data_IF_411639415555
#
_entry.id   IF_411639415555
#
_cell.length_a   1.000
_cell.length_b   1.000
_cell.length_c   1.000
_cell.angle_alpha   90.00
_cell.angle_beta   90.00
_cell.angle_gamma   90.00
#
_symmetry.space_group_name_H-M   'P 1'
#
loop_
_entity.id
_entity.type
_entity.pdbx_description
1 polymer ?
#
# COMPACT_ATOMS: atom_id res chain seq x y z
N UNK A 1 71.22 -3.83 32.94
CA UNK A 1 70.21 -2.86 32.26
C UNK A 1 69.43 -4.57 31.81
N UNK A 2 68.09 -4.28 32.09
CA UNK A 2 66.91 -3.36 31.45
C UNK A 2 66.46 -3.98 30.02
N UNK A 3 65.45 -3.84 29.55
CA UNK A 3 64.17 -4.73 30.40
C UNK A 3 63.06 -5.52 29.81
N UNK A 4 62.60 -6.66 30.55
CA UNK A 4 61.40 -7.36 29.91
C UNK A 4 60.26 -6.44 30.39
N UNK A 5 59.48 -6.20 28.79
CA UNK A 5 58.39 -5.57 29.07
C UNK A 5 57.30 -6.75 29.49
N UNK A 6 56.46 -5.57 30.75
CA UNK A 6 55.63 -6.65 31.08
C UNK A 6 54.09 -6.08 30.57
N UNK A 7 53.01 -7.20 31.03
CA UNK A 7 51.92 -7.10 30.61
C UNK A 7 50.88 -6.05 30.45
N UNK A 8 49.42 -6.37 30.29
CA UNK A 8 48.41 -5.25 30.27
C UNK A 8 48.28 -3.98 29.77
N UNK A 9 46.67 -3.39 28.99
CA UNK A 9 45.88 -4.51 29.00
C UNK A 9 45.14 -4.82 27.58
N UNK A 10 44.63 -5.92 27.37
CA UNK A 10 43.72 -6.10 26.26
C UNK A 10 42.46 -6.06 26.63
N UNK A 11 42.18 -4.30 27.01
CA UNK A 11 40.92 -3.49 26.34
C UNK A 11 40.28 -4.23 25.18
N UNK A 12 39.15 -4.83 25.21
CA UNK A 12 38.11 -4.86 23.92
C UNK A 12 37.94 -3.71 23.76
N UNK A 13 37.60 -2.93 22.31
CA UNK A 13 37.18 -1.53 22.28
C UNK A 13 35.84 -1.84 22.43
N UNK A 14 35.37 -0.98 23.47
CA UNK A 14 33.71 -1.33 23.90
C UNK A 14 33.58 0.03 22.78
N UNK A 15 32.63 -0.96 21.55
CA UNK A 15 32.08 -0.04 20.72
C UNK A 15 31.74 -0.57 19.93
N UNK A 16 30.36 -1.31 19.83
CA UNK A 16 29.60 -1.73 18.76
C UNK A 16 28.63 0.07 18.45
N UNK A 17 29.81 0.53 17.62
CA UNK A 17 28.99 1.74 17.15
C UNK A 17 27.83 0.99 16.55
N UNK A 18 26.46 1.45 16.94
CA UNK A 18 25.29 1.02 17.06
C UNK A 18 25.18 1.51 15.63
N UNK A 19 24.66 0.04 15.10
CA UNK A 19 24.77 -0.61 13.59
C UNK A 19 23.83 0.52 12.83
N UNK A 20 22.76 1.67 13.14
CA UNK A 20 21.87 2.76 13.06
C UNK A 20 22.67 3.77 13.04
N UNK A 21 24.09 4.06 13.41
CA UNK A 21 25.48 5.06 12.84
C UNK A 21 26.06 4.95 11.92
N UNK A 22 26.01 4.01 11.26
CA UNK A 22 26.83 3.96 9.68
C UNK A 22 26.20 4.62 8.36
N UNK A 23 24.99 5.67 8.81
CA UNK A 23 24.33 6.28 8.14
C UNK A 23 23.49 7.10 8.41
N UNK A 24 23.54 8.50 7.61
CA UNK A 24 23.00 9.58 8.58
C UNK A 24 22.31 9.64 8.93
N UNK A 25 21.06 8.90 8.49
CA UNK A 25 19.72 8.72 8.56
C UNK A 25 19.14 7.31 9.35
N UNK A 26 20.32 6.71 9.96
CA UNK A 26 19.70 5.40 10.21
C UNK A 26 19.56 5.68 11.71
N UNK A 27 18.77 6.98 12.45
CA UNK A 27 18.45 7.18 13.74
C UNK A 27 16.88 7.23 13.18
N UNK A 28 16.58 7.66 12.12
CA UNK A 28 15.28 7.67 11.54
C UNK A 28 14.49 6.84 11.07
N UNK A 29 15.21 5.76 11.66
CA UNK A 29 14.46 4.22 11.17
C UNK A 29 13.79 3.38 12.36
N UNK A 30 14.56 4.43 13.78
CA UNK A 30 13.83 4.22 14.49
C UNK A 30 12.45 4.75 14.87
N UNK A 31 12.09 5.70 14.29
CA UNK A 31 11.32 6.19 14.52
C UNK A 31 9.67 5.95 13.36
N UNK A 32 8.36 5.67 14.12
CA UNK A 32 7.53 5.23 13.66
C UNK A 32 6.82 6.55 12.91
N UNK A 33 7.23 6.15 11.30
CA UNK A 33 6.69 7.47 10.66
C UNK A 33 4.71 7.77 10.92
N UNK A 34 4.58 8.93 10.97
CA UNK A 34 3.17 9.47 11.13
C UNK A 34 2.24 9.02 10.40
N UNK A 35 2.15 8.10 9.09
CA UNK A 35 1.27 7.54 8.13
C UNK A 35 0.96 5.74 8.65
N UNK A 36 1.85 5.65 9.63
CA UNK A 36 1.46 4.08 10.35
C UNK A 36 0.29 4.90 11.68
N UNK A 37 0.01 6.12 12.05
CA UNK A 37 -0.82 6.62 13.07
C UNK A 37 -2.61 6.05 13.25
N UNK A 38 -2.88 6.29 11.67
CA UNK A 38 -4.03 6.30 11.23
C UNK A 38 -3.95 5.66 9.94
N UNK A 39 -4.95 5.20 9.04
CA UNK A 39 -5.25 5.68 7.78
C UNK A 39 -5.65 6.86 7.01
N UNK A 40 -6.13 7.38 7.95
CA UNK A 40 -6.20 9.17 7.17
C UNK A 40 -5.19 9.98 7.44
N UNK A 41 -4.21 9.12 8.41
CA UNK A 41 -2.60 9.75 8.21
C UNK A 41 -2.21 9.43 6.26
N UNK A 42 -2.12 8.12 6.84
CA UNK A 42 -1.62 7.11 5.61
C UNK A 42 -2.46 8.11 3.76
N UNK A 43 -3.46 8.30 4.21
CA UNK A 43 -4.06 9.14 2.83
C UNK A 43 -3.72 10.16 2.44
N UNK A 44 -3.99 11.25 3.72
CA UNK A 44 -3.46 12.48 3.49
C UNK A 44 -2.24 12.68 3.34
N UNK A 45 -1.39 12.22 3.67
CA UNK A 45 0.62 12.40 3.90
C UNK A 45 1.51 11.59 2.65
N UNK A 46 0.44 10.73 2.47
CA UNK A 46 0.86 9.36 1.35
C UNK A 46 0.55 9.00 0.07
N UNK A 47 -0.98 8.91 0.12
CA UNK A 47 -1.83 8.08 -1.08
C UNK A 47 -2.31 8.85 -1.43
N UNK A 48 -2.94 10.09 -1.21
CA UNK A 48 -3.50 11.33 -1.84
C UNK A 48 -2.65 11.67 -2.97
N UNK A 49 -1.63 12.40 -3.03
CA UNK A 49 -0.99 12.89 -3.98
C UNK A 49 -0.47 12.08 -5.30
N UNK A 50 0.36 10.78 -4.84
CA UNK A 50 0.46 9.65 -5.98
C UNK A 50 -1.03 9.02 -6.32
N UNK A 51 -2.09 8.72 -5.94
CA UNK A 51 -3.18 8.65 -6.54
C UNK A 51 -4.05 9.72 -7.25
N UNK A 52 -3.88 10.95 -6.80
CA UNK A 52 -3.93 12.02 -7.69
C UNK A 52 -3.45 12.48 -9.09
N UNK A 53 -1.85 11.84 -8.71
CA UNK A 53 -1.35 11.73 -10.21
C UNK A 53 -1.53 10.44 -11.04
N UNK A 54 -2.25 9.35 -10.43
CA UNK A 54 -2.18 8.02 -11.38
C UNK A 54 -1.15 7.37 -11.55
N UNK A 55 -0.23 8.10 -10.49
CA UNK A 55 0.54 6.81 -10.18
C UNK A 55 0.47 5.61 -9.49
N UNK A 56 1.92 4.70 -9.74
CA UNK A 56 1.96 3.18 -8.95
C UNK A 56 1.84 3.62 -7.81
N UNK A 57 0.89 2.72 -6.47
CA UNK A 57 -0.19 1.59 -7.12
C UNK A 57 -1.29 1.97 -7.66
N UNK A 58 -1.59 3.50 -7.64
CA UNK A 58 -2.81 3.81 -8.49
C UNK A 58 -2.81 3.87 -9.87
N UNK A 59 -2.40 3.64 -10.59
CA UNK A 59 -2.54 3.26 -12.13
C UNK A 59 -3.37 2.93 -12.53
N UNK A 60 -4.42 3.69 -13.83
CA UNK A 60 -5.64 3.16 -14.42
C UNK A 60 -6.87 3.35 -13.78
N UNK A 61 -6.33 3.83 -12.35
CA UNK A 61 -7.42 4.39 -11.02
C UNK A 61 -8.03 6.11 -11.65
N UNK A 62 -8.73 6.16 -10.82
CA UNK A 62 -9.02 8.15 -10.73
C UNK A 62 -9.08 8.43 -9.41
N UNK A 63 -8.80 9.68 -8.57
CA UNK A 63 -8.68 10.11 -7.21
C UNK A 63 -10.33 10.05 -7.52
N UNK A 64 -11.59 9.94 -7.76
CA UNK A 64 -12.52 10.14 -7.55
C UNK A 64 -12.97 8.16 -7.54
N UNK A 65 -12.57 7.57 -7.87
CA UNK A 65 -12.75 5.78 -7.09
C UNK A 65 -12.25 5.81 -5.83
N UNK A 66 -11.28 6.36 -5.12
CA UNK A 66 -10.70 5.73 -4.02
C UNK A 66 -10.80 7.02 -3.25
N UNK A 67 -11.19 7.75 -3.22
CA UNK A 67 -11.48 9.23 -1.85
C UNK A 67 -12.83 8.78 -1.75
N UNK A 68 -13.94 8.47 -2.20
CA UNK A 68 -15.13 8.22 -1.22
C UNK A 68 -14.63 6.55 0.16
N UNK A 69 -13.81 5.70 -0.64
CA UNK A 69 -13.67 4.82 -0.20
C UNK A 69 -12.91 4.70 0.96
N UNK A 70 -11.56 5.82 1.01
CA UNK A 70 -10.96 6.83 2.09
C UNK A 70 -11.36 7.42 2.66
N UNK A 71 -12.59 8.01 2.57
CA UNK A 71 -13.36 8.75 3.77
C UNK A 71 -14.53 7.93 4.19
N UNK A 72 -14.63 6.51 4.35
CA UNK A 72 -15.14 5.60 5.07
C UNK A 72 -14.67 4.96 5.77
N UNK A 73 -13.19 4.44 5.42
CA UNK A 73 -12.05 4.07 6.08
C UNK A 73 -11.81 4.70 6.98
N UNK A 74 -11.97 6.20 7.10
CA UNK A 74 -11.14 7.53 7.59
C UNK A 74 -12.05 7.10 9.45
N UNK A 75 -13.36 7.09 8.64
CA UNK A 75 -14.83 7.79 9.34
C UNK A 75 -14.82 6.10 10.35
N UNK A 76 -14.54 5.35 10.01
CA UNK A 76 -14.12 3.61 10.88
C UNK A 76 -13.07 3.92 11.21
N UNK A 77 -12.29 4.72 11.34
CA UNK A 77 -11.00 4.92 11.87
C UNK A 77 -10.39 3.55 11.57
N UNK A 78 -10.24 2.77 10.60
CA UNK A 78 -9.27 1.72 10.45
C UNK A 78 -7.35 2.84 10.89
N UNK A 79 -7.12 1.67 11.65
CA UNK A 79 -5.53 1.22 11.61
C UNK A 79 -4.39 0.83 11.96
N UNK A 80 -3.36 0.63 11.94
CA UNK A 80 -2.14 -0.41 12.24
C UNK A 80 -2.60 -0.84 13.52
N UNK A 81 -1.98 -2.43 14.08
CA UNK A 81 -2.48 -3.25 12.94
C UNK A 81 -3.68 -3.53 12.42
N UNK A 82 -4.21 -3.65 11.17
CA UNK A 82 -5.27 -3.65 10.80
C UNK A 82 -5.94 -5.05 10.83
N UNK A 83 -7.20 -5.21 10.62
CA UNK A 83 -7.92 -6.52 10.10
C UNK A 83 -8.03 -6.02 8.70
N UNK A 84 -6.86 -6.88 8.38
CA UNK A 84 -7.04 -6.97 6.73
C UNK A 84 -7.92 -7.74 5.90
N UNK A 85 -9.13 -8.19 6.47
CA UNK A 85 -9.87 -8.75 5.44
C UNK A 85 -11.21 -7.39 5.52
N UNK A 86 -11.52 -6.77 6.69
CA UNK A 86 -12.45 -6.05 6.80
C UNK A 86 -11.16 -4.39 5.75
N UNK A 87 -10.29 -4.48 6.23
CA UNK A 87 -9.56 -3.51 5.38
C UNK A 87 -9.43 -3.78 3.58
N UNK A 88 -9.48 -4.70 3.23
CA UNK A 88 -9.71 -5.11 1.86
C UNK A 88 -11.19 -4.93 1.17
N UNK A 89 -12.15 -5.26 2.18
CA UNK A 89 -13.46 -5.58 1.74
C UNK A 89 -14.12 -3.61 1.78
N UNK A 90 -13.25 -2.73 2.31
CA UNK A 90 -13.73 -1.51 2.03
C UNK A 90 -13.95 -1.11 0.61
N UNK A 91 -12.71 -1.92 0.00
CA UNK A 91 -12.61 -1.30 -1.65
C UNK A 91 -13.91 -2.21 -2.32
N UNK A 92 -13.99 -3.26 -2.17
CA UNK A 92 -15.09 -4.47 -2.88
C UNK A 92 -16.09 -3.43 -3.21
N UNK A 93 -16.90 -2.30 -2.26
CA UNK A 93 -18.03 -2.09 -3.12
C UNK A 93 -18.04 -1.20 -4.43
N UNK A 94 -16.75 -0.15 -4.15
CA UNK A 94 -16.36 0.58 -5.32
C UNK A 94 -16.00 -0.25 -6.75
N UNK A 95 -15.55 -1.26 -6.52
CA UNK A 95 -14.71 -2.28 -7.35
C UNK A 95 -15.36 -2.56 -8.11
N UNK A 96 -17.03 -3.48 -7.39
CA UNK A 96 -17.87 -4.06 -7.78
C UNK A 96 -18.85 -3.26 -8.80
N UNK A 97 -18.96 -2.06 -8.42
CA UNK A 97 -19.80 -0.66 -9.30
C UNK A 97 -19.29 -0.53 -10.64
N UNK A 98 -17.65 -0.56 -10.37
CA UNK A 98 -16.76 0.01 -11.79
C UNK A 98 -17.03 -1.16 -12.45
N UNK A 99 -16.90 -2.21 -12.33
CA UNK A 99 -17.20 -3.06 -13.09
C UNK A 99 -18.28 -3.88 -13.69
N UNK A 100 -19.48 -3.75 -12.97
CA UNK A 100 -20.51 -3.44 -13.20
C UNK A 100 -21.23 -2.74 -14.77
N UNK A 101 -20.62 -1.17 -14.57
CA UNK A 101 -20.53 -0.07 -15.55
C UNK A 101 -19.46 -0.52 -16.64
N UNK A 102 -18.63 -1.30 -16.96
CA UNK A 102 -17.98 -2.08 -17.51
C UNK A 102 -18.53 -3.03 -18.40
N UNK A 103 -18.82 -3.94 -17.32
CA UNK A 103 -19.76 -4.99 -18.24
C UNK A 103 -21.30 -4.74 -19.10
N UNK A 104 -21.80 -3.63 -18.62
CA UNK A 104 -22.78 -2.91 -19.27
C UNK A 104 -22.52 -2.22 -20.37
N UNK A 105 -21.26 -1.74 -20.64
CA UNK A 105 -20.22 -0.85 -21.87
C UNK A 105 -20.44 -2.20 -22.91
N UNK A 106 -19.28 -2.85 -21.99
CA UNK A 106 -19.19 -4.09 -22.96
C UNK A 106 -20.44 -4.87 -23.71
N UNK A 107 -21.35 -5.60 -22.78
CA UNK A 107 -22.67 -5.48 -24.05
C UNK A 107 -23.42 -4.49 -25.29
N UNK A 108 -23.18 -3.53 -24.64
CA UNK A 108 -23.94 -2.00 -25.75
C UNK A 108 -22.42 -1.97 -26.73
N UNK A 109 -21.50 -2.46 -26.77
CA UNK A 109 -20.62 -2.93 -27.31
C UNK A 109 -19.46 -1.57 -27.73
N UNK A 110 -19.39 -0.81 -26.27
CA UNK A 110 -18.81 0.21 -26.34
C UNK A 110 -17.41 -0.27 -25.23
N UNK A 111 -16.30 -0.38 -26.53
CA UNK A 111 -15.07 -1.19 -25.66
C UNK A 111 -14.26 -0.81 -25.47
N UNK A 112 -13.90 0.75 -25.36
CA UNK A 112 -12.75 1.96 -24.99
C UNK A 112 -13.46 1.58 -23.31
N UNK A 113 -15.02 2.25 -23.46
CA UNK A 113 -15.66 2.39 -21.89
C UNK A 113 -15.87 1.44 -21.06
N UNK A 114 -15.91 0.19 -21.72
CA UNK A 114 -15.37 -1.30 -20.69
C UNK A 114 -14.26 -1.27 -20.52
N UNK A 115 -13.24 -1.20 -21.45
CA UNK A 115 -11.83 -1.43 -20.73
C UNK A 115 -11.52 -0.30 -20.00
N UNK A 116 -12.18 1.08 -19.86
CA UNK A 116 -11.55 1.97 -19.20
C UNK A 116 -12.01 1.39 -17.91
N UNK A 117 -13.34 1.12 -17.54
CA UNK A 117 -14.46 0.90 -15.92
C UNK A 117 -13.77 -0.43 -15.29
N UNK A 118 -13.16 -1.20 -16.43
CA UNK A 118 -12.68 -2.96 -15.84
C UNK A 118 -11.21 -2.58 -15.54
N UNK A 119 -10.81 -1.53 -15.45
CA UNK A 119 -9.13 -1.32 -15.80
C UNK A 119 -8.88 -0.21 -14.23
N UNK A 120 -10.15 0.25 -13.97
CA UNK A 120 -10.28 1.50 -12.77
C UNK A 120 -11.05 0.23 -11.71
N UNK A 121 -11.80 -0.91 -11.89
CA UNK A 121 -12.02 -1.91 -10.84
C UNK A 121 -10.75 -2.75 -10.62
N UNK A 122 -9.99 -2.92 -11.43
CA UNK A 122 -8.25 -3.90 -11.00
C UNK A 122 -7.86 -2.78 -10.05
N UNK A 123 -7.80 -1.50 -10.58
CA UNK A 123 -7.11 -0.80 -9.73
C UNK A 123 -7.46 -0.34 -7.88
N UNK A 124 -8.73 -0.54 -7.82
CA UNK A 124 -8.93 -0.64 -6.49
C UNK A 124 -9.05 -1.97 -6.20
N UNK A 125 -9.02 -3.13 -6.66
CA UNK A 125 -8.51 -4.23 -5.77
C UNK A 125 -7.32 -4.62 -5.30
N UNK A 126 -6.29 -3.45 -7.15
CA UNK A 126 -4.66 -3.52 -5.96
C UNK A 126 -4.48 -3.32 -5.19
N UNK A 127 -5.47 -1.61 -4.48
CA UNK A 127 -5.42 -1.19 -3.07
C UNK A 127 -5.80 -2.10 -1.93
N UNK A 128 -6.99 -2.94 -2.15
CA UNK A 128 -7.46 -3.47 -1.45
C UNK A 128 -6.20 -4.80 -0.64
N UNK A 129 -5.61 -5.10 -1.51
CA UNK A 129 -4.51 -6.29 -1.16
C UNK A 129 -3.20 -5.52 -1.20
N UNK A 130 -2.83 -3.92 -1.05
CA UNK A 130 -1.46 -3.48 -0.96
C UNK A 130 -1.15 -3.50 0.44
N UNK A 131 0.44 -3.89 0.36
CA UNK A 131 1.38 -4.25 -0.57
C UNK A 131 1.08 -5.39 -1.19
N UNK A 132 0.88 -6.24 -0.34
CA UNK A 132 0.93 -7.77 -0.58
C UNK A 132 -0.51 -8.49 0.01
N UNK A 133 -1.27 -9.75 -0.35
CA UNK A 133 -2.11 -10.51 0.10
C UNK A 133 -1.52 -10.76 1.37
N UNK A 134 -2.55 -10.63 2.75
CA UNK A 134 -2.10 -11.13 3.93
C UNK A 134 -3.01 -12.15 4.70
N UNK A 135 -4.50 -12.20 3.52
CA UNK A 135 -5.43 -12.59 4.07
C UNK A 135 -6.57 -13.24 3.40
N UNK A 136 -7.39 -13.59 3.69
CA UNK A 136 -8.48 -14.78 2.33
C UNK A 136 -9.26 -13.45 1.69
N UNK A 137 -9.92 -12.17 1.96
CA UNK A 137 -10.47 -10.94 1.29
C UNK A 137 -9.35 -10.43 0.55
N UNK A 138 -8.06 -10.18 0.88
CA UNK A 138 -6.70 -9.68 -0.02
C UNK A 138 -6.56 -10.80 -1.11
N UNK A 139 -6.36 -11.98 -0.74
CA UNK A 139 -6.14 -13.27 -1.97
C UNK A 139 -7.67 -13.33 -2.89
N UNK A 140 -8.68 -13.03 -2.60
CA UNK A 140 -9.95 -12.55 -3.31
C UNK A 140 -9.91 -11.17 -4.07
N UNK A 141 -9.20 -10.43 -3.36
CA UNK A 141 -8.96 -9.02 -3.85
C UNK A 141 -7.86 -9.15 -5.17
N UNK A 142 -6.93 -10.27 -4.76
CA UNK A 142 -5.95 -10.34 -5.94
C UNK A 142 -6.40 -11.03 -7.19
N UNK A 143 -7.82 -12.29 -7.24
CA UNK A 143 -8.24 -13.13 -7.95
C UNK A 143 -9.41 -12.28 -8.73
N UNK A 144 -10.05 -11.33 -8.16
CA UNK A 144 -10.88 -10.43 -9.01
C UNK A 144 -10.29 -9.29 -10.05
N UNK A 145 -9.33 -8.47 -9.22
CA UNK A 145 -8.21 -7.52 -9.50
C UNK A 145 -7.83 -8.35 -10.62
N UNK A 146 -7.39 -9.42 -10.79
CA UNK A 146 -6.58 -9.78 -11.93
C UNK A 146 -8.23 -9.87 -13.17
N UNK A 147 -8.78 -10.46 -13.04
CA UNK A 147 -9.84 -11.15 -13.79
C UNK A 147 -10.99 -9.74 -14.37
N UNK A 148 -10.27 -8.60 -13.52
CA UNK A 148 -11.03 -6.96 -14.01
C UNK A 148 -9.77 -6.69 -15.22
N UNK A 149 -8.69 -6.93 -14.60
CA UNK A 149 -7.76 -6.56 -15.18
C UNK A 149 -7.16 -7.66 -16.79
N UNK A 150 -7.80 -8.31 -17.24
CA UNK A 150 -7.63 -9.10 -18.25
C UNK A 150 -8.51 -8.73 -18.70
N UNK A 151 -9.81 -8.54 -18.68
CA UNK A 151 -10.94 -8.38 -19.12
C UNK A 151 -10.46 -6.42 -20.01
N UNK A 152 -10.09 -5.86 -18.93
CA UNK A 152 -10.03 -4.43 -19.73
C UNK A 152 -8.83 -3.82 -20.32
N UNK A 153 -7.98 -5.35 -20.07
CA UNK A 153 -6.91 -5.10 -21.51
C UNK A 153 -7.18 -6.47 -22.72
N UNK A 154 -8.45 -6.68 -22.96
CA UNK A 154 -8.35 -7.68 -23.97
C UNK A 154 -9.29 -6.57 -25.09
#
# INVERSE_FOLDING_TARGET
MAANETTANGGIPNGKASIHEKYTIGHAILEPAVHHESFEKLWETKWKAPCTMGVYPFMFGTVKDFEPVAQEITKKGLKEPYDWDEYAEMFFPKAQELSEIAARAEKAGEKEMASEYYLRSSALYRIARFPAPRSEKQRLAWTLGKEAFYKGGA
#
